data_IF_668829820865
#
_entry.id   IF_668829820865
#
_cell.length_a   1.000
_cell.length_b   1.000
_cell.length_c   1.000
_cell.angle_alpha   90.00
_cell.angle_beta   90.00
_cell.angle_gamma   90.00
#
_symmetry.space_group_name_H-M   'P 1'
#
loop_
_entity.id
_entity.type
_entity.pdbx_description
1 polymer ?
#
# COMPACT_ATOMS: atom_id res chain seq x y z
N UNK A 1 0.98 34.62 -48.16
CA UNK A 1 0.65 34.40 -46.57
C UNK A 1 1.20 33.02 -46.02
N UNK A 2 3.05 32.82 -45.66
CA UNK A 2 3.57 31.83 -45.67
C UNK A 2 3.66 31.68 -43.75
N UNK A 3 3.20 30.39 -43.70
CA UNK A 3 2.84 30.17 -42.20
C UNK A 3 4.30 30.18 -41.68
N UNK A 4 4.55 30.36 -40.61
CA UNK A 4 5.78 29.91 -39.19
C UNK A 4 6.07 28.67 -38.81
N UNK A 5 6.56 27.57 -40.22
CA UNK A 5 7.18 26.08 -39.63
C UNK A 5 7.82 26.57 -38.71
N UNK A 6 7.75 25.94 -37.30
CA UNK A 6 9.04 25.93 -36.43
C UNK A 6 9.70 24.74 -36.45
N UNK A 7 10.97 24.94 -37.49
CA UNK A 7 11.42 24.11 -37.48
C UNK A 7 12.54 23.57 -36.38
N UNK A 8 12.03 22.59 -35.59
CA UNK A 8 12.65 22.04 -34.68
C UNK A 8 13.51 21.70 -35.36
N UNK A 9 15.08 22.54 -34.37
CA UNK A 9 16.44 21.61 -34.65
C UNK A 9 16.66 20.75 -34.29
N UNK A 10 17.59 19.85 -34.80
CA UNK A 10 17.85 18.70 -33.97
C UNK A 10 18.87 18.94 -33.47
N UNK A 11 18.44 18.05 -31.53
CA UNK A 11 19.22 18.36 -30.33
C UNK A 11 20.27 17.82 -30.49
N UNK A 12 21.38 19.21 -30.21
CA UNK A 12 23.29 18.92 -30.67
C UNK A 12 23.75 18.03 -29.76
N UNK A 13 23.15 17.75 -28.17
CA UNK A 13 23.51 17.07 -27.07
C UNK A 13 22.96 15.50 -27.15
N UNK A 14 23.34 14.46 -26.96
CA UNK A 14 22.43 12.85 -27.17
C UNK A 14 22.33 13.01 -25.95
N UNK A 15 20.96 12.51 -25.36
CA UNK A 15 20.51 12.66 -23.72
C UNK A 15 19.93 11.31 -24.03
N UNK A 16 20.34 9.90 -23.67
CA UNK A 16 19.97 8.64 -24.02
C UNK A 16 19.23 7.75 -22.17
N UNK A 17 18.02 7.63 -23.36
CA UNK A 17 17.22 7.52 -22.14
C UNK A 17 17.29 5.75 -21.16
N UNK A 18 16.97 6.24 -20.13
CA UNK A 18 17.17 4.79 -19.10
C UNK A 18 15.95 3.93 -19.31
N UNK A 19 16.33 2.52 -19.49
CA UNK A 19 15.54 1.45 -19.13
C UNK A 19 13.71 2.04 -18.38
N UNK A 20 12.75 2.19 -18.54
CA UNK A 20 11.41 2.12 -17.99
C UNK A 20 11.82 3.65 -17.42
N UNK A 21 12.40 4.90 -17.88
CA UNK A 21 12.36 6.16 -17.55
C UNK A 21 10.72 6.45 -17.67
N UNK A 22 10.18 7.41 -17.14
CA UNK A 22 9.14 8.81 -16.89
C UNK A 22 9.51 9.83 -18.60
N UNK A 23 8.77 9.76 -19.04
CA UNK A 23 8.90 10.75 -20.56
C UNK A 23 9.21 11.90 -19.15
N UNK A 24 8.56 12.48 -18.40
CA UNK A 24 8.95 13.50 -17.67
C UNK A 24 10.38 13.71 -17.25
N UNK A 25 10.78 12.41 -16.54
CA UNK A 25 12.30 11.98 -16.20
C UNK A 25 13.23 12.63 -17.58
N UNK A 26 12.98 12.13 -18.62
CA UNK A 26 13.89 11.94 -19.52
C UNK A 26 13.87 13.40 -20.13
N UNK A 27 12.71 14.67 -20.32
CA UNK A 27 12.80 15.88 -20.54
C UNK A 27 13.90 16.82 -19.80
N UNK A 28 13.46 16.22 -18.33
CA UNK A 28 13.99 16.81 -17.12
C UNK A 28 15.28 16.71 -17.14
N UNK A 29 16.09 15.95 -17.88
CA UNK A 29 17.52 14.84 -18.11
C UNK A 29 17.96 16.04 -19.30
N UNK A 30 17.46 16.01 -20.46
CA UNK A 30 17.77 16.35 -21.49
C UNK A 30 17.72 18.15 -21.20
N UNK A 31 16.90 18.50 -20.41
CA UNK A 31 16.78 19.96 -20.20
C UNK A 31 18.43 20.35 -19.40
N UNK A 32 18.54 19.79 -18.73
CA UNK A 32 19.54 19.62 -17.99
C UNK A 32 20.99 19.72 -18.31
N UNK A 33 20.88 18.81 -19.58
CA UNK A 33 22.13 18.55 -20.24
C UNK A 33 22.54 19.63 -21.41
N UNK A 34 21.29 20.65 -21.45
CA UNK A 34 21.47 21.99 -22.34
C UNK A 34 22.00 22.84 -21.18
N UNK A 35 21.74 22.85 -19.72
CA UNK A 35 21.78 23.76 -19.04
C UNK A 35 20.41 24.53 -18.91
N UNK A 36 19.16 24.23 -19.05
CA UNK A 36 18.08 24.90 -19.49
C UNK A 36 17.37 24.25 -18.57
N UNK A 37 15.91 25.36 -17.67
CA UNK A 37 14.83 24.51 -16.91
C UNK A 37 14.35 23.75 -17.73
N UNK A 38 14.25 22.36 -17.23
CA UNK A 38 13.14 21.76 -17.88
C UNK A 38 11.45 22.19 -18.29
N UNK A 39 10.77 23.40 -17.43
CA UNK A 39 9.77 24.10 -17.70
C UNK A 39 9.97 24.92 -19.42
N UNK A 40 11.50 25.50 -19.31
CA UNK A 40 12.04 25.75 -21.12
C UNK A 40 11.44 25.06 -22.26
N UNK A 41 12.05 24.20 -21.67
CA UNK A 41 11.89 23.02 -22.51
C UNK A 41 10.96 22.19 -23.27
N UNK A 42 9.74 22.45 -21.97
CA UNK A 42 8.34 21.80 -22.13
C UNK A 42 7.47 22.71 -22.89
N UNK A 43 8.01 23.83 -23.08
CA UNK A 43 7.29 25.07 -24.12
C UNK A 43 7.35 24.58 -25.39
N UNK A 44 8.25 23.93 -26.12
CA UNK A 44 7.84 22.73 -27.21
C UNK A 44 6.81 22.08 -27.69
N UNK A 45 5.94 21.86 -26.42
CA UNK A 45 4.80 21.49 -26.62
C UNK A 45 3.85 22.45 -26.19
N UNK A 46 2.63 22.03 -26.90
CA UNK A 46 1.12 22.65 -25.80
C UNK A 46 0.87 21.69 -24.90
N UNK A 47 1.12 21.77 -23.70
CA UNK A 47 0.82 21.19 -22.72
C UNK A 47 -0.84 21.26 -22.02
N UNK A 48 -1.53 20.34 -21.86
CA UNK A 48 -3.01 20.82 -21.64
C UNK A 48 -2.66 19.98 -19.59
N UNK A 49 -3.60 19.87 -19.04
CA UNK A 49 -3.64 19.92 -17.98
C UNK A 49 -2.76 20.50 -16.85
N UNK A 50 -2.86 20.46 -15.80
CA UNK A 50 -0.73 20.51 -14.74
C UNK A 50 -0.80 19.53 -14.50
N UNK A 51 0.76 19.75 -13.94
CA UNK A 51 1.27 18.60 -13.37
C UNK A 51 0.59 17.78 -11.74
N UNK A 52 0.78 17.12 -11.32
CA UNK A 52 0.45 16.87 -9.89
C UNK A 52 1.56 17.65 -9.18
N UNK A 53 0.76 18.10 -8.37
CA UNK A 53 1.23 19.11 -7.19
C UNK A 53 1.39 18.75 -5.52
N UNK A 54 2.14 18.68 -4.84
CA UNK A 54 2.75 18.32 -3.32
C UNK A 54 1.93 19.44 -2.80
N UNK A 55 1.62 19.31 -1.70
CA UNK A 55 0.69 20.14 -0.68
C UNK A 55 1.28 21.60 -0.58
N UNK A 56 2.71 21.16 -0.72
CA UNK A 56 4.16 22.55 -0.60
C UNK A 56 4.05 23.51 -1.99
N UNK A 57 3.19 23.23 -2.85
CA UNK A 57 3.18 23.99 -4.26
C UNK A 57 4.24 23.15 -4.97
N UNK A 58 5.12 22.54 -5.03
CA UNK A 58 6.21 21.91 -5.58
C UNK A 58 5.57 20.68 -6.88
N UNK A 59 6.24 19.89 -7.54
CA UNK A 59 5.80 18.98 -8.75
C UNK A 59 5.56 17.69 -8.09
N UNK A 60 5.43 16.74 -7.99
CA UNK A 60 5.25 15.58 -7.74
C UNK A 60 6.02 14.90 -8.48
N UNK A 61 6.90 14.33 -7.85
CA UNK A 61 8.05 13.45 -8.85
C UNK A 61 7.36 12.45 -9.77
N UNK A 62 6.65 11.82 -9.44
CA UNK A 62 5.71 10.77 -10.26
C UNK A 62 4.73 12.03 -11.52
N UNK A 63 4.75 12.74 -11.56
CA UNK A 63 4.25 13.63 -12.62
C UNK A 63 5.09 13.24 -13.72
N UNK A 64 4.04 12.63 -14.92
CA UNK A 64 4.10 11.96 -15.65
C UNK A 64 3.68 13.61 -17.13
N UNK A 65 4.32 12.94 -18.15
CA UNK A 65 3.83 13.74 -19.73
C UNK A 65 3.37 12.58 -20.63
N UNK A 66 2.40 12.28 -21.16
CA UNK A 66 1.99 11.70 -22.77
C UNK A 66 1.82 12.44 -23.65
N UNK A 67 2.70 12.07 -24.54
CA UNK A 67 2.70 12.71 -25.97
C UNK A 67 2.01 12.19 -26.85
N UNK A 68 1.32 13.13 -27.74
CA UNK A 68 0.99 12.80 -29.23
C UNK A 68 2.03 12.50 -30.30
N UNK A 69 1.64 11.56 -31.51
CA UNK A 69 2.83 11.42 -32.73
C UNK A 69 3.84 12.78 -32.64
N UNK A 70 3.12 13.81 -33.10
CA UNK A 70 3.97 14.83 -32.91
C UNK A 70 4.76 15.22 -32.27
N UNK A 71 4.25 15.18 -30.83
CA UNK A 71 5.29 15.43 -29.83
C UNK A 71 6.13 14.65 -29.21
N UNK A 72 6.22 13.16 -29.34
CA UNK A 72 6.96 12.43 -29.37
C UNK A 72 8.08 12.27 -30.86
N UNK A 73 8.34 12.99 -31.93
CA UNK A 73 8.72 13.67 -32.75
C UNK A 73 9.86 14.30 -32.08
N UNK A 74 9.24 15.35 -31.59
CA UNK A 74 9.87 16.28 -30.59
C UNK A 74 10.94 15.94 -29.92
N UNK A 75 10.52 15.04 -28.82
CA UNK A 75 11.17 14.30 -27.75
C UNK A 75 12.39 13.89 -28.41
N UNK A 76 12.13 12.91 -29.64
CA UNK A 76 12.96 12.37 -30.10
C UNK A 76 14.31 12.88 -30.78
N UNK A 77 13.82 14.30 -31.99
CA UNK A 77 15.10 15.14 -31.57
C UNK A 77 16.06 16.11 -30.97
N UNK A 78 15.09 16.35 -29.99
CA UNK A 78 15.78 16.88 -28.52
C UNK A 78 16.62 16.07 -27.83
N UNK A 79 16.00 14.85 -27.60
CA UNK A 79 17.20 13.52 -27.46
C UNK A 79 18.58 13.92 -28.15
N UNK A 80 18.30 13.32 -29.54
CA UNK A 80 18.89 12.78 -30.43
C UNK A 80 19.25 11.34 -30.42
N UNK A 81 17.86 11.09 -30.35
CA UNK A 81 17.98 9.43 -30.37
C UNK A 81 16.52 8.85 -31.32
N UNK A 82 16.62 7.98 -31.90
CA UNK A 82 15.58 7.46 -33.05
C UNK A 82 14.57 7.25 -32.15
N UNK A 83 13.06 7.43 -32.60
CA UNK A 83 11.93 7.55 -31.90
C UNK A 83 12.19 5.88 -31.28
N UNK A 84 12.10 4.83 -32.59
CA UNK A 84 12.28 3.39 -31.95
C UNK A 84 13.06 3.40 -30.78
N UNK A 85 14.29 3.85 -30.38
CA UNK A 85 14.62 3.32 -29.41
C UNK A 85 13.63 4.26 -28.06
N UNK A 86 13.08 5.05 -28.26
CA UNK A 86 12.10 5.73 -26.69
C UNK A 86 11.35 4.84 -26.74
N UNK A 87 10.83 4.22 -28.26
CA UNK A 87 9.79 3.25 -27.88
C UNK A 87 9.66 2.13 -26.90
N UNK A 88 11.09 1.71 -27.15
CA UNK A 88 11.62 0.36 -26.87
C UNK A 88 11.59 0.59 -25.12
N UNK A 89 12.02 1.88 -24.99
CA UNK A 89 12.76 1.93 -23.30
C UNK A 89 11.75 3.23 -22.61
N UNK A 90 10.62 3.48 -22.89
CA UNK A 90 9.60 4.76 -22.24
C UNK A 90 8.88 4.17 -22.27
N UNK A 91 8.01 3.13 -21.21
CA UNK A 91 6.64 2.92 -20.98
C UNK A 91 5.29 3.76 -21.62
N UNK A 92 5.58 4.92 -21.63
CA UNK A 92 4.34 5.94 -21.68
C UNK A 92 4.76 6.17 -22.92
N UNK A 93 5.83 5.88 -23.51
CA UNK A 93 6.28 6.67 -25.21
C UNK A 93 5.22 6.35 -26.52
N UNK A 94 4.53 5.12 -25.77
CA UNK A 94 3.93 4.65 -27.46
C UNK A 94 2.10 5.13 -26.28
N UNK A 95 1.98 5.20 -25.35
CA UNK A 95 0.66 5.50 -24.78
C UNK A 95 0.00 6.88 -25.65
N UNK A 96 -1.19 6.45 -25.69
CA UNK A 96 -1.97 7.30 -26.54
C UNK A 96 -2.67 7.87 -25.67
N UNK A 97 -3.13 9.30 -25.94
CA UNK A 97 -4.62 10.49 -25.30
C UNK A 97 -5.59 10.75 -26.21
N UNK A 98 -6.68 10.41 -26.48
CA UNK A 98 -7.10 10.97 -27.37
C UNK A 98 -7.88 12.43 -27.47
N UNK A 99 -7.60 12.78 -26.07
CA UNK A 99 -7.84 14.42 -26.11
C UNK A 99 -6.60 15.31 -26.48
N UNK A 100 -5.68 14.40 -27.04
CA UNK A 100 -4.68 15.21 -27.58
C UNK A 100 -4.13 14.85 -29.03
N UNK A 101 -4.79 13.96 -29.41
CA UNK A 101 -4.64 12.96 -30.38
C UNK A 101 -5.48 13.09 -31.59
N UNK A 102 -6.45 13.73 -31.60
CA UNK A 102 -7.85 14.24 -32.22
C UNK A 102 -7.66 15.21 -32.70
N UNK A 103 -8.30 15.82 -33.72
CA UNK A 103 -9.17 16.86 -34.26
C UNK A 103 -7.84 17.87 -34.46
N UNK A 104 -8.17 19.41 -34.78
CA UNK A 104 -8.07 19.68 -35.84
C UNK A 104 -6.03 20.38 -35.28
N UNK A 105 -6.16 20.17 -33.86
CA UNK A 105 -4.47 20.56 -33.75
C UNK A 105 -3.56 19.52 -33.02
N UNK A 106 -4.43 17.76 -33.52
CA UNK A 106 -3.35 16.58 -33.75
C UNK A 106 -2.35 16.75 -34.17
N UNK A 107 -2.05 17.61 -35.83
CA UNK A 107 -0.66 17.74 -35.65
C UNK A 107 -0.08 18.34 -35.44
N UNK A 108 -0.06 19.45 -34.38
CA UNK A 108 0.86 19.86 -33.21
C UNK A 108 1.52 19.23 -32.18
N UNK A 109 2.67 19.52 -31.75
CA UNK A 109 3.19 18.96 -30.54
C UNK A 109 2.85 18.90 -29.62
N UNK A 110 1.90 18.18 -28.65
CA UNK A 110 0.78 18.39 -28.01
C UNK A 110 1.65 17.71 -26.15
N UNK A 111 1.30 17.86 -24.97
CA UNK A 111 1.42 17.18 -24.03
C UNK A 111 0.60 17.40 -23.35
N UNK A 112 0.33 16.22 -22.45
CA UNK A 112 -0.77 15.95 -20.94
C UNK A 112 -0.26 15.65 -20.23
N UNK A 113 -0.42 16.24 -18.75
CA UNK A 113 0.34 16.16 -17.70
C UNK A 113 -1.27 14.88 -17.26
N UNK A 114 -0.35 13.61 -15.83
CA UNK A 114 -0.60 12.07 -15.86
C UNK A 114 0.01 12.12 -14.81
N UNK A 115 -0.36 11.63 -13.75
CA UNK A 115 0.00 10.99 -12.96
C UNK A 115 0.60 9.08 -13.43
N UNK A 116 1.93 9.27 -13.24
CA UNK A 116 2.49 7.76 -13.64
C UNK A 116 1.81 6.26 -13.38
N UNK A 117 1.51 6.07 -11.89
CA UNK A 117 0.84 4.79 -12.06
C UNK A 117 -0.74 4.86 -12.65
N UNK A 118 -1.63 6.31 -13.27
CA UNK A 118 -2.22 5.76 -14.21
C UNK A 118 -2.29 5.39 -15.58
N UNK A 119 -0.53 5.80 -15.63
CA UNK A 119 -0.37 5.40 -17.18
C UNK A 119 0.42 4.41 -17.60
N UNK A 120 1.62 3.99 -17.06
CA UNK A 120 2.20 2.38 -17.01
C UNK A 120 2.44 1.72 -15.46
N UNK A 121 2.27 2.33 -14.18
CA UNK A 121 1.95 1.62 -13.24
C UNK A 121 3.23 2.45 -12.43
N UNK A 122 3.71 2.29 -11.15
CA UNK A 122 4.47 2.50 -10.21
C UNK A 122 5.20 3.19 -10.05
N UNK A 123 5.86 4.33 -9.69
CA UNK A 123 7.08 5.00 -10.26
C UNK A 123 7.85 5.34 -9.19
N UNK A 124 8.93 5.31 -9.16
CA UNK A 124 10.06 5.02 -8.09
C UNK A 124 11.38 5.92 -8.64
N UNK A 125 11.99 6.47 -8.18
CA UNK A 125 13.33 7.05 -7.84
C UNK A 125 14.55 5.89 -8.83
N UNK A 126 15.17 6.64 -9.30
CA UNK A 126 16.18 6.19 -10.09
C UNK A 126 17.44 5.87 -8.99
N UNK A 127 17.87 4.79 -8.95
CA UNK A 127 19.55 4.97 -8.64
C UNK A 127 20.25 5.96 -9.20
N UNK A 128 20.27 7.25 -8.06
CA UNK A 128 21.17 8.48 -9.00
C UNK A 128 22.32 8.17 -9.35
N UNK A 129 23.85 7.38 -8.77
CA UNK A 129 24.79 6.56 -8.96
C UNK A 129 25.04 5.63 -9.88
N UNK A 130 23.89 4.98 -10.24
CA UNK A 130 23.71 3.77 -11.96
C UNK A 130 23.05 5.06 -12.60
N UNK A 131 22.54 6.24 -12.31
CA UNK A 131 22.01 7.08 -13.67
C UNK A 131 23.72 8.21 -13.84
N UNK A 132 24.05 8.30 -13.15
CA UNK A 132 25.12 9.37 -13.18
C UNK A 132 26.38 8.81 -13.70
N UNK A 133 26.69 6.70 -13.22
CA UNK A 133 27.99 6.10 -14.34
C UNK A 133 26.75 5.68 -16.01
N UNK A 134 25.98 5.73 -15.98
CA UNK A 134 25.48 5.36 -17.46
C UNK A 134 25.18 6.61 -18.29
N UNK A 135 24.84 7.75 -18.19
CA UNK A 135 24.79 9.00 -18.47
C UNK A 135 25.63 9.79 -18.62
N UNK A 136 26.33 10.22 -17.35
CA UNK A 136 27.11 11.36 -17.05
C UNK A 136 26.75 12.23 -16.30
N UNK A 137 25.36 11.88 -16.17
CA UNK A 137 24.47 12.97 -15.28
C UNK A 137 23.94 12.98 -14.06
N UNK A 138 24.96 13.93 -12.60
CA UNK A 138 24.24 13.42 -11.38
C UNK A 138 23.13 13.94 -10.85
N UNK A 139 21.85 14.16 -11.85
CA UNK A 139 20.27 14.30 -11.42
C UNK A 139 19.55 13.05 -11.32
N UNK A 140 18.47 13.50 -10.97
CA UNK A 140 17.42 13.15 -10.52
C UNK A 140 16.77 12.07 -11.13
N UNK A 141 16.56 10.94 -11.59
CA UNK A 141 15.77 10.03 -12.50
C UNK A 141 14.52 9.60 -11.69
N UNK A 142 13.50 9.47 -13.01
CA UNK A 142 12.52 8.22 -12.15
C UNK A 142 11.89 7.33 -12.95
N UNK A 143 11.87 6.29 -12.65
CA UNK A 143 11.14 5.28 -13.63
C UNK A 143 10.03 4.52 -13.27
N UNK A 144 9.37 3.79 -14.64
CA UNK A 144 8.63 2.65 -13.97
C UNK A 144 9.28 1.50 -13.02
N UNK A 145 9.04 1.68 -11.80
CA UNK A 145 9.94 0.49 -11.35
C UNK A 145 8.72 -0.29 -10.08
N UNK A 146 7.89 -1.22 -10.29
CA UNK A 146 7.40 -1.99 -9.38
C UNK A 146 8.07 -2.39 -8.17
N UNK A 147 7.50 -2.74 -6.91
CA UNK A 147 8.21 -2.56 -5.69
C UNK A 147 8.96 -4.09 -5.42
N UNK A 148 8.90 -4.85 -6.62
CA UNK A 148 10.16 -5.92 -6.07
C UNK A 148 11.27 -5.66 -7.19
N UNK A 149 11.19 -4.20 -7.66
CA UNK A 149 12.44 -4.24 -8.19
C UNK A 149 13.28 -2.94 -7.92
N UNK A 150 12.62 -2.67 -6.59
CA UNK A 150 13.24 -1.55 -6.05
C UNK A 150 14.71 -1.42 -5.38
N UNK A 151 15.07 -2.76 -5.55
CA UNK A 151 16.60 -2.77 -5.07
C UNK A 151 17.52 -2.66 -5.32
N UNK A 152 18.04 -1.50 -5.59
CA UNK A 152 19.57 -1.48 -6.42
C UNK A 152 20.59 -2.00 -5.29
N UNK A 153 20.58 -3.44 -6.18
CA UNK A 153 21.45 -4.37 -5.26
C UNK A 153 22.89 -3.91 -5.63
N UNK A 154 23.81 -3.15 -6.17
CA UNK A 154 25.24 -2.78 -6.50
C UNK A 154 25.27 -1.53 -5.82
N UNK A 155 24.24 -0.76 -5.50
CA UNK A 155 24.81 0.25 -4.72
C UNK A 155 24.20 0.09 -2.74
N UNK A 156 23.01 -0.93 -2.55
CA UNK A 156 22.66 -1.40 -1.31
C UNK A 156 21.82 -0.45 -1.21
N UNK A 157 20.92 -0.09 -2.26
CA UNK A 157 20.05 0.78 -1.79
C UNK A 157 18.58 0.55 -1.85
N UNK A 158 17.48 1.19 -1.26
CA UNK A 158 16.14 0.98 -1.85
C UNK A 158 15.57 2.09 -2.29
N UNK A 159 14.73 2.02 -3.38
CA UNK A 159 14.57 3.02 -4.23
C UNK A 159 12.85 3.40 -3.51
N UNK A 160 12.95 4.54 -3.28
CA UNK A 160 11.64 5.35 -2.68
C UNK A 160 10.57 5.65 -3.82
N UNK A 161 9.21 5.16 -3.58
CA UNK A 161 7.85 6.02 -4.50
C UNK A 161 8.16 7.12 -4.83
N UNK A 162 7.74 7.75 -6.00
CA UNK A 162 8.26 9.04 -6.41
C UNK A 162 7.10 10.22 -5.97
N UNK A 163 5.76 9.31 -5.73
CA UNK A 163 4.21 9.84 -5.74
C UNK A 163 4.34 10.59 -4.33
N UNK A 164 4.88 10.08 -3.25
CA UNK A 164 5.00 10.45 -1.86
C UNK A 164 5.84 11.66 -1.83
N UNK A 165 4.97 12.40 -0.91
CA UNK A 165 5.18 13.92 -0.49
C UNK A 165 6.59 13.67 0.66
N UNK A 166 8.05 12.95 0.48
CA UNK A 166 8.73 12.71 0.87
C UNK A 166 10.32 13.59 0.36
N UNK A 167 11.58 13.49 1.14
CA UNK A 167 12.56 14.28 0.63
C UNK A 167 13.59 13.23 0.29
N UNK A 168 13.51 12.36 0.95
CA UNK A 168 14.85 11.08 0.20
C UNK A 168 14.64 9.96 -1.14
N UNK A 169 14.97 10.23 -1.54
CA UNK A 169 15.15 9.41 -3.35
C UNK A 169 15.41 7.63 -2.93
N UNK A 170 15.75 7.70 -1.74
CA UNK A 170 16.10 6.29 -1.47
C UNK A 170 16.49 5.66 0.29
N UNK A 171 16.29 4.71 0.82
CA UNK A 171 16.95 4.21 1.78
C UNK A 171 18.41 3.21 2.02
N UNK A 172 19.21 2.71 2.48
CA UNK A 172 20.29 2.12 2.90
C UNK A 172 19.75 1.60 3.32
N UNK A 173 20.81 -0.02 2.28
CA UNK A 173 20.36 -1.19 2.58
C UNK A 173 21.86 -2.12 3.40
N UNK A 174 23.02 -1.34 3.61
CA UNK A 174 24.07 -2.03 3.89
C UNK A 174 23.87 -2.63 5.60
N UNK A 175 23.24 -2.18 6.17
CA UNK A 175 22.68 -2.88 7.33
C UNK A 175 21.90 -4.04 7.47
N UNK A 176 21.12 -3.78 5.78
CA UNK A 176 20.22 -5.09 6.19
C UNK A 176 20.05 -6.28 4.96
N UNK A 177 21.31 -6.83 5.10
CA UNK A 177 21.65 -8.17 3.79
C UNK A 177 20.91 -8.53 3.40
N UNK A 178 19.95 -9.13 4.44
CA UNK A 178 18.51 -9.67 3.96
C UNK A 178 17.49 -9.40 2.94
N UNK A 179 17.30 -7.91 2.28
CA UNK A 179 16.66 -7.21 1.48
C UNK A 179 17.46 -7.77 -0.09
N UNK A 180 18.64 -7.65 0.22
CA UNK A 180 19.42 -7.79 -0.57
C UNK A 180 19.38 -9.41 -1.08
N UNK A 181 18.96 -9.81 -0.54
CA UNK A 181 19.53 -11.78 -0.42
C UNK A 181 17.67 -12.27 -1.01
N UNK A 182 16.78 -11.32 -0.24
CA UNK A 182 15.27 -11.57 -0.74
C UNK A 182 14.57 -10.94 -2.50
N UNK A 183 16.04 -10.37 -2.98
CA UNK A 183 15.48 -9.50 -4.27
C UNK A 183 16.23 -10.80 -5.13
N UNK A 184 17.22 -11.26 -4.60
CA UNK A 184 18.28 -12.45 -5.65
C UNK A 184 17.25 -13.78 -5.57
N UNK A 185 16.25 -14.29 -4.19
CA UNK A 185 15.29 -15.16 -4.32
C UNK A 185 14.20 -14.64 -5.17
N UNK A 186 14.16 -13.53 -5.57
CA UNK A 186 12.70 -12.94 -5.91
C UNK A 186 12.51 -13.65 -7.64
N UNK A 187 13.69 -13.41 -8.47
CA UNK A 187 13.97 -14.24 -9.20
C UNK A 187 13.50 -15.69 -9.90
N UNK A 188 14.05 -16.66 -8.89
CA UNK A 188 12.97 -17.89 -8.50
C UNK A 188 12.24 -18.47 -8.30
N UNK A 189 11.36 -16.90 -7.18
CA UNK A 189 10.14 -17.19 -7.11
C UNK A 189 8.82 -16.36 -8.54
N UNK A 190 9.48 -15.50 -9.12
CA UNK A 190 8.62 -15.39 -10.40
C UNK A 190 8.79 -16.37 -11.60
N UNK A 191 9.88 -17.09 -11.19
CA UNK A 191 9.79 -18.23 -12.22
C UNK A 191 9.09 -19.23 -12.01
N UNK A 192 8.65 -19.77 -10.82
CA UNK A 192 8.20 -20.64 -10.19
C UNK A 192 6.54 -19.89 -10.36
N UNK A 193 5.99 -18.73 -10.44
CA UNK A 193 5.13 -18.10 -10.49
C UNK A 193 4.34 -18.16 -11.47
N UNK A 194 5.56 -17.82 -12.73
CA UNK A 194 5.03 -18.30 -14.00
C UNK A 194 4.81 -20.00 -14.66
N UNK A 195 5.83 -20.37 -14.05
CA UNK A 195 5.22 -22.23 -14.22
C UNK A 195 4.01 -22.69 -13.97
N UNK A 196 3.64 -21.99 -12.32
CA UNK A 196 2.24 -22.38 -12.04
C UNK A 196 1.10 -21.49 -12.38
N UNK A 197 1.29 -20.92 -13.56
CA UNK A 197 0.19 -20.03 -14.17
C UNK A 197 -0.26 -18.86 -13.88
N UNK A 198 0.62 -18.25 -12.87
CA UNK A 198 -0.35 -17.18 -11.91
C UNK A 198 1.01 -15.85 -12.19
N UNK A 199 0.47 -14.96 -12.62
CA UNK A 199 1.17 -13.66 -12.83
C UNK A 199 2.21 -13.19 -11.67
N UNK A 200 3.55 -13.03 -11.97
CA UNK A 200 4.08 -13.02 -10.57
C UNK A 200 4.38 -11.21 -10.17
N UNK A 201 4.01 -10.35 -10.52
CA UNK A 201 3.07 -9.10 -10.08
C UNK A 201 1.95 -9.42 -9.57
N UNK A 202 0.65 -10.14 -9.26
CA UNK A 202 -0.46 -10.45 -8.45
C UNK A 202 0.07 -11.34 -7.52
N UNK A 203 1.15 -12.60 -7.54
CA UNK A 203 1.63 -13.01 -6.20
C UNK A 203 2.42 -12.38 -5.18
N UNK A 204 3.21 -11.10 -5.80
CA UNK A 204 3.83 -10.34 -5.09
C UNK A 204 3.22 -9.50 -4.52
N UNK A 205 1.82 -8.97 -5.10
CA UNK A 205 0.84 -8.15 -4.17
C UNK A 205 -0.21 -8.64 -3.58
N UNK A 206 -0.76 -10.14 -3.74
CA UNK A 206 -1.35 -10.99 -2.70
C UNK A 206 -0.03 -10.71 -1.27
N UNK A 207 1.10 -11.65 -1.75
CA UNK A 207 2.12 -11.32 -0.15
C UNK A 207 2.39 -10.42 0.21
N UNK A 208 2.74 -8.98 -0.35
CA UNK A 208 2.48 -7.76 0.10
C UNK A 208 1.47 -7.39 1.25
N UNK A 209 0.51 -7.64 0.41
CA UNK A 209 -1.03 -7.32 1.47
C UNK A 209 -0.69 -7.92 2.59
N UNK A 210 -0.92 -9.37 2.92
CA UNK A 210 -0.80 -9.64 3.82
C UNK A 210 0.00 -9.83 5.00
N UNK A 211 1.44 -9.26 4.37
CA UNK A 211 2.75 -8.45 5.37
C UNK A 211 2.74 -7.16 5.79
N UNK A 212 1.87 -6.59 4.93
CA UNK A 212 1.50 -4.88 5.08
C UNK A 212 0.39 -5.31 6.25
N UNK A 213 -0.10 -6.17 6.60
CA UNK A 213 -1.10 -5.94 7.49
C UNK A 213 -0.28 -6.55 8.85
N UNK A 214 0.31 -7.83 8.75
CA UNK A 214 1.28 -8.36 10.05
C UNK A 214 2.06 -6.84 10.19
N UNK A 215 2.60 -6.19 9.14
CA UNK A 215 3.30 -4.56 9.78
C UNK A 215 2.68 -3.75 11.28
N UNK A 216 1.41 -3.70 10.11
CA UNK A 216 0.11 -2.85 11.00
C UNK A 216 0.21 -3.36 12.67
N UNK A 217 -0.18 -4.59 12.93
CA UNK A 217 -0.03 -4.97 14.31
C UNK A 217 1.52 -5.57 14.84
N UNK A 218 2.27 -5.26 14.12
CA UNK A 218 3.87 -5.76 15.06
C UNK A 218 4.15 -5.21 15.72
N UNK A 219 3.29 -3.67 16.07
CA UNK A 219 3.91 -2.91 17.44
C UNK A 219 3.35 -4.01 18.64
N UNK A 220 2.15 -4.66 18.61
CA UNK A 220 1.77 -5.32 19.67
C UNK A 220 2.18 -6.66 19.98
N UNK A 221 3.13 -7.17 19.54
CA UNK A 221 3.77 -8.71 19.29
C UNK A 221 5.18 -8.14 20.05
N UNK A 222 4.54 -8.94 21.24
CA UNK A 222 6.03 -8.91 21.99
C UNK A 222 7.35 -9.49 21.69
N UNK A 223 6.84 -10.52 20.45
CA UNK A 223 8.17 -11.61 20.01
C UNK A 223 8.78 -11.08 18.77
N UNK A 224 8.25 -9.61 18.25
CA UNK A 224 8.73 -9.03 16.77
C UNK A 224 10.00 -7.83 17.41
N UNK A 225 11.40 -8.85 16.86
CA UNK A 225 12.37 -8.14 17.21
C UNK A 225 12.88 -7.57 16.00
N UNK A 226 12.74 -8.17 15.16
CA UNK A 226 13.30 -8.01 13.55
C UNK A 226 12.94 -7.09 12.50
N UNK A 227 11.75 -6.44 12.88
CA UNK A 227 11.14 -5.56 11.80
C UNK A 227 12.00 -4.37 12.73
N UNK A 228 11.59 -4.21 14.28
CA UNK A 228 12.07 -3.00 14.68
C UNK A 228 13.38 -2.53 13.76
N UNK A 229 14.38 -4.04 14.56
CA UNK A 229 15.44 -3.32 14.57
C UNK A 229 16.08 -3.23 12.93
N UNK A 230 15.21 -3.66 11.72
CA UNK A 230 15.65 -3.38 10.62
C UNK A 230 15.59 -2.07 10.01
N UNK A 231 14.01 -1.50 10.93
CA UNK A 231 13.51 0.05 10.91
C UNK A 231 14.90 0.72 11.41
N UNK A 232 15.36 0.35 12.71
CA UNK A 232 16.36 1.28 12.86
C UNK A 232 17.50 1.85 11.77
N UNK A 233 17.99 0.34 11.57
CA UNK A 233 19.06 0.52 10.61
C UNK A 233 18.65 1.32 9.08
N UNK A 234 17.55 0.74 8.81
CA UNK A 234 17.28 1.87 7.66
C UNK A 234 17.00 3.64 7.91
N UNK A 235 16.89 3.37 9.10
CA UNK A 235 17.12 5.29 9.41
C UNK A 235 18.19 5.79 9.92
N UNK A 236 19.21 4.95 9.66
CA UNK A 236 20.40 5.33 9.91
C UNK A 236 21.27 4.84 11.69
N UNK A 237 20.18 4.27 12.08
CA UNK A 237 20.68 3.39 13.31
C UNK A 237 19.22 3.58 14.43
N UNK A 238 19.04 4.64 14.83
CA UNK A 238 17.55 4.90 15.17
C UNK A 238 16.87 5.83 14.59
N UNK A 239 15.72 5.60 14.74
CA UNK A 239 14.37 6.61 14.35
C UNK A 239 13.99 7.24 15.06
N UNK A 240 14.33 7.45 16.38
CA UNK A 240 14.15 7.91 17.22
C UNK A 240 12.66 8.88 17.60
N UNK A 241 12.18 10.25 17.60
CA UNK A 241 10.91 11.02 17.92
C UNK A 241 10.17 10.45 16.05
N UNK A 242 10.96 10.51 15.11
CA UNK A 242 10.17 9.92 13.45
C UNK A 242 10.16 8.57 13.74
N UNK A 243 9.84 7.69 14.56
CA UNK A 243 9.25 6.57 14.07
C UNK A 243 8.12 6.00 13.69
N UNK A 244 6.99 6.89 13.68
CA UNK A 244 5.96 6.82 12.64
C UNK A 244 5.99 7.26 11.61
N UNK A 245 6.57 7.96 11.18
CA UNK A 245 7.33 8.48 9.49
C UNK A 245 7.89 7.41 9.17
N UNK A 246 8.74 6.83 9.77
CA UNK A 246 9.80 5.46 9.60
C UNK A 246 9.27 4.42 9.16
N UNK A 247 7.99 4.59 10.27
CA UNK A 247 7.17 2.88 9.92
C UNK A 247 6.23 3.32 8.49
N UNK A 248 5.72 4.31 8.11
CA UNK A 248 5.25 4.46 6.52
C UNK A 248 6.56 3.78 5.79
N UNK A 249 7.82 5.22 5.78
CA UNK A 249 8.65 5.22 4.46
C UNK A 249 10.02 3.96 4.39
N UNK A 250 10.30 3.36 5.73
CA UNK A 250 10.65 2.04 5.44
C UNK A 250 10.14 0.70 5.34
N UNK A 251 8.28 0.94 5.68
CA UNK A 251 7.83 -0.86 5.57
C UNK A 251 8.35 -1.33 4.12
N UNK A 252 8.20 -0.67 2.95
CA UNK A 252 8.26 -1.82 2.41
C UNK A 252 9.67 -2.30 1.77
N UNK A 253 10.66 -1.16 1.97
CA UNK A 253 12.09 -2.07 2.23
C UNK A 253 12.24 -2.83 3.75
N UNK A 254 11.80 -2.76 5.05
CA UNK A 254 12.40 -3.38 5.86
C UNK A 254 11.20 -4.86 6.36
N UNK A 255 10.22 -5.22 5.23
CA UNK A 255 9.18 -6.08 5.46
C UNK A 255 9.56 -7.23 3.93
N UNK A 256 10.35 -6.49 3.28
CA UNK A 256 10.63 -7.05 1.64
C UNK A 256 10.97 -8.44 1.44
N UNK A 257 11.77 -9.25 3.17
CA UNK A 257 12.24 -10.39 2.88
C UNK A 257 10.99 -11.26 3.19
N UNK A 258 10.21 -10.99 3.93
CA UNK A 258 8.51 -12.04 4.69
C UNK A 258 8.24 -11.92 2.97
N UNK A 259 7.88 -10.61 2.48
CA UNK A 259 6.95 -10.45 1.27
C UNK A 259 7.40 -11.72 0.55
N UNK A 260 9.02 -11.40 0.12
CA UNK A 260 9.71 -13.08 -0.92
C UNK A 260 9.65 -14.04 -0.26
N UNK A 261 9.36 -14.35 0.94
CA UNK A 261 9.47 -15.74 1.61
C UNK A 261 7.84 -16.13 1.65
N UNK A 262 6.75 -15.02 2.05
CA UNK A 262 5.22 -15.29 1.75
C UNK A 262 5.04 -15.88 0.48
N UNK A 263 5.54 -14.91 -0.53
CA UNK A 263 4.95 -15.32 -2.20
C UNK A 263 5.96 -17.12 -2.60
N UNK A 264 6.82 -17.22 -2.46
CA UNK A 264 7.03 -18.44 -2.31
C UNK A 264 6.66 -19.59 -1.75
N UNK A 265 6.39 -19.54 -0.53
CA UNK A 265 5.11 -20.43 0.22
C UNK A 265 4.07 -20.64 -0.16
N UNK A 266 3.38 -19.55 -0.54
CA UNK A 266 2.33 -19.77 -1.02
C UNK A 266 2.06 -20.06 -2.22
N UNK A 267 3.31 -20.24 -3.06
CA UNK A 267 3.28 -20.67 -4.15
C UNK A 267 3.56 -22.45 -4.25
N UNK A 268 3.74 -22.86 -3.10
CA UNK A 268 4.86 -23.75 -3.00
C UNK A 268 3.12 -24.95 -2.67
N UNK A 269 3.32 -26.20 -3.69
CA UNK A 269 1.99 -27.45 -3.85
C UNK A 269 1.58 -27.64 -2.20
N UNK A 270 2.79 -27.98 -1.50
CA UNK A 270 2.74 -28.59 -0.08
C UNK A 270 1.88 -27.40 0.74
N UNK A 271 1.90 -26.22 0.32
CA UNK A 271 1.34 -25.27 1.36
C UNK A 271 -0.35 -25.32 1.12
N UNK A 272 -0.65 -25.59 0.05
CA UNK A 272 -1.95 -25.94 -0.68
C UNK A 272 -2.59 -27.10 -0.14
N UNK A 273 -1.80 -27.74 0.22
CA UNK A 273 -1.77 -29.55 0.52
C UNK A 273 -2.58 -29.40 2.26
N UNK A 274 -1.67 -28.45 2.97
CA UNK A 274 -2.07 -28.30 4.22
C UNK A 274 -2.86 -27.26 4.94
N UNK A 275 -3.15 -26.46 3.88
CA UNK A 275 -4.56 -25.43 3.90
C UNK A 275 -6.15 -26.71 3.37
N UNK A 276 -5.52 -27.58 2.83
CA UNK A 276 -6.81 -28.69 2.47
C UNK A 276 -6.48 -29.20 3.51
N UNK A 277 -5.67 -29.95 4.49
CA UNK A 277 -6.11 -30.73 5.28
C UNK A 277 -6.80 -30.09 6.01
N UNK A 278 -5.90 -28.55 7.16
CA UNK A 278 -6.70 -28.06 7.64
C UNK A 278 -7.85 -28.11 7.75
N UNK A 279 -9.09 -27.59 6.31
CA UNK A 279 -9.72 -27.12 6.34
C UNK A 279 -10.70 -28.49 6.61
N UNK A 280 -10.61 -29.95 7.36
CA UNK A 280 -11.39 -30.54 7.09
C UNK A 280 -10.98 -31.99 5.83
N UNK A 281 -10.66 -31.25 4.65
CA UNK A 281 -10.83 -31.89 3.63
C UNK A 281 -12.25 -32.27 3.13
N UNK A 282 -12.96 -33.62 2.96
CA UNK A 282 -14.01 -33.47 2.75
C UNK A 282 -14.92 -33.61 3.50
N UNK A 283 -15.01 -32.96 4.30
CA UNK A 283 -15.46 -33.00 5.90
C UNK A 283 -15.17 -31.59 6.21
N UNK A 284 -16.20 -30.81 5.72
CA UNK A 284 -15.71 -29.22 6.44
C UNK A 284 -15.85 -29.04 8.01
N UNK A 285 -14.68 -28.08 8.28
CA UNK A 285 -14.28 -27.94 9.68
C UNK A 285 -13.79 -26.60 9.91
N UNK A 286 -14.25 -25.30 10.97
CA UNK A 286 -13.58 -24.48 11.27
C UNK A 286 -12.11 -24.30 11.18
N UNK A 287 -11.19 -23.84 10.01
CA UNK A 287 -9.71 -23.66 10.36
C UNK A 287 -9.24 -23.52 11.63
N UNK A 288 -8.20 -23.98 12.21
CA UNK A 288 -7.99 -24.51 13.55
C UNK A 288 -6.53 -22.73 13.61
N UNK A 289 -6.61 -22.18 14.90
CA UNK A 289 -5.66 -21.06 14.76
C UNK A 289 -4.59 -21.64 15.02
N UNK A 290 -4.37 -23.04 15.41
CA UNK A 290 -2.90 -23.38 15.45
C UNK A 290 -2.90 -24.29 14.06
N UNK A 291 -3.53 -24.25 13.10
CA UNK A 291 -3.10 -25.14 11.51
C UNK A 291 -1.88 -25.43 11.77
N UNK A 292 -1.64 -26.62 10.42
CA UNK A 292 -0.08 -26.76 10.09
C UNK A 292 0.16 -26.18 9.12
N UNK A 293 -0.89 -25.43 8.34
CA UNK A 293 -0.47 -24.50 6.90
C UNK A 293 0.40 -23.15 8.13
N UNK A 294 -0.67 -22.78 9.13
CA UNK A 294 0.26 -21.25 9.92
C UNK A 294 1.26 -21.74 10.47
N UNK A 295 1.32 -22.66 10.91
CA UNK A 295 2.80 -23.26 11.91
C UNK A 295 4.38 -23.15 10.51
N UNK A 296 3.58 -23.97 9.65
CA UNK A 296 4.57 -24.36 8.45
C UNK A 296 5.45 -22.57 7.85
N UNK A 297 4.19 -21.79 7.60
CA UNK A 297 4.40 -20.74 7.36
C UNK A 297 5.02 -19.77 8.21
N UNK A 298 5.29 -19.59 9.55
CA UNK A 298 5.42 -18.95 10.52
C UNK A 298 7.25 -19.36 10.02
N UNK A 299 7.08 -20.96 10.24
CA UNK A 299 8.89 -21.69 9.99
C UNK A 299 9.36 -21.45 8.35
N UNK A 300 8.21 -20.43 7.84
CA UNK A 300 9.05 -20.17 6.07
C UNK A 300 9.74 -18.53 6.36
N UNK A 301 8.95 -17.99 7.02
CA UNK A 301 9.26 -16.51 7.49
C UNK A 301 10.08 -16.31 8.65
N UNK A 302 10.97 -17.82 9.20
CA UNK A 302 11.53 -17.44 10.34
C UNK A 302 11.18 -16.72 11.85
N UNK A 303 9.72 -17.30 12.01
CA UNK A 303 8.65 -16.43 12.59
C UNK A 303 7.70 -18.08 13.27
N UNK A 304 8.17 -18.88 14.03
CA UNK A 304 7.35 -19.96 14.30
C UNK A 304 6.12 -19.19 15.23
N UNK A 305 6.29 -18.42 15.90
CA UNK A 305 4.95 -17.50 17.15
C UNK A 305 4.24 -16.49 15.66
N UNK A 306 4.84 -16.88 14.59
CA UNK A 306 3.55 -15.82 13.77
C UNK A 306 2.73 -17.03 13.25
N UNK A 307 2.68 -17.76 13.48
CA UNK A 307 1.37 -18.82 12.88
C UNK A 307 0.18 -18.78 13.39
N UNK A 308 -0.12 -18.52 14.61
CA UNK A 308 -1.11 -18.83 15.79
C UNK A 308 -1.76 -17.01 15.55
N UNK A 309 -0.77 -16.42 15.08
CA UNK A 309 -1.28 -14.96 15.45
C UNK A 309 -1.92 -14.56 13.17
N UNK A 310 -0.94 -14.83 12.75
CA UNK A 310 -1.50 -14.81 10.89
C UNK A 310 -2.96 -15.90 11.02
N UNK A 311 -3.89 -17.05 12.25
CA UNK A 311 -4.39 -18.00 11.77
C UNK A 311 -5.63 -16.93 11.90
N UNK A 312 -5.60 -16.07 13.48
CA UNK A 312 -6.97 -15.11 13.76
C UNK A 312 -7.06 -14.15 12.96
N UNK A 313 -6.21 -13.43 11.96
CA UNK A 313 -6.69 -12.83 11.19
C UNK A 313 -7.76 -13.29 10.13
N UNK A 314 -8.58 -13.03 10.64
CA UNK A 314 -10.48 -12.89 9.99
C UNK A 314 -10.51 -11.43 8.91
N UNK A 315 -11.07 -12.27 7.73
CA UNK A 315 -10.93 -11.24 6.52
C UNK A 315 -9.98 -10.60 5.90
N UNK A 316 -8.67 -11.12 6.30
CA UNK A 316 -7.66 -11.39 5.49
C UNK A 316 -7.41 -11.59 4.34
N UNK A 317 -6.37 -10.78 3.44
CA UNK A 317 -5.59 -11.90 2.41
C UNK A 317 -5.31 -13.39 2.18
N UNK A 318 -4.62 -13.63 3.66
CA UNK A 318 -4.25 -15.14 3.48
C UNK A 318 -5.67 -15.36 3.38
N UNK A 319 -6.35 -15.58 4.55
CA UNK A 319 -7.70 -16.46 4.57
C UNK A 319 -8.53 -16.21 3.09
N UNK A 320 -8.16 -15.43 2.57
CA UNK A 320 -8.81 -15.21 1.03
C UNK A 320 -8.49 -15.98 0.52
N UNK A 321 -7.37 -16.23 0.04
CA UNK A 321 -6.02 -16.95 -0.63
C UNK A 321 -6.32 -18.94 0.11
N UNK A 322 -6.31 -18.71 1.34
CA UNK A 322 -6.51 -20.37 1.73
C UNK A 322 -8.33 -20.31 1.68
N UNK A 323 -9.07 -19.65 1.28
CA UNK A 323 -10.77 -20.43 1.37
C UNK A 323 -10.84 -20.87 -0.36
N UNK A 324 -10.00 -19.41 -1.37
CA UNK A 324 -9.85 -20.00 -2.64
C UNK A 324 -9.44 -21.60 -2.91
N UNK A 325 -8.65 -21.87 -2.21
CA UNK A 325 -7.58 -22.71 -2.79
C UNK A 325 -8.63 -24.41 -2.16
N UNK A 326 -9.84 -23.74 -1.05
CA UNK A 326 -10.71 -25.13 -0.33
C UNK A 326 -11.31 -24.97 -1.58
N UNK A 327 -12.27 -23.79 -1.60
CA UNK A 327 -13.10 -23.91 -2.92
C UNK A 327 -12.70 -24.68 -4.30
N UNK A 328 -11.77 -24.15 -4.51
CA UNK A 328 -11.18 -25.00 -5.80
C UNK A 328 -11.37 -26.11 -5.97
N UNK A 329 -10.69 -27.16 -4.80
CA UNK A 329 -10.43 -28.10 -4.56
C UNK A 329 -11.80 -29.39 -4.24
N UNK A 330 -12.62 -28.52 -3.57
CA UNK A 330 -14.04 -29.06 -4.15
C UNK A 330 -15.34 -29.21 -4.48
N UNK A 331 -14.55 -28.48 -5.84
CA UNK A 331 -15.30 -28.43 -6.56
C UNK A 331 -16.82 -27.66 -6.95
N UNK A 332 -16.53 -26.39 -5.92
CA UNK A 332 -17.89 -25.87 -5.46
C UNK A 332 -17.32 -24.32 -6.53
N UNK A 333 -16.50 -24.25 -7.44
CA UNK A 333 -15.84 -23.45 -8.29
C UNK A 333 -17.66 -23.06 -8.66
N UNK A 334 -17.76 -21.81 -9.04
CA UNK A 334 -18.73 -21.19 -10.06
C UNK A 334 -18.03 -21.64 -11.69
N UNK A 335 -19.07 -21.06 -12.71
CA UNK A 335 -18.28 -20.74 -13.67
C UNK A 335 -17.06 -19.51 -13.79
N UNK A 336 -15.90 -20.10 -14.33
CA UNK A 336 -14.93 -19.63 -14.08
C UNK A 336 -15.19 -17.43 -14.51
N UNK A 337 -14.74 -16.94 -12.59
CA UNK A 337 -15.34 -15.76 -12.39
C UNK A 337 -14.16 -15.39 -11.79
N UNK A 338 -14.37 -13.86 -11.12
CA UNK A 338 -13.81 -13.42 -9.98
C UNK A 338 -13.24 -14.38 -8.95
N UNK A 339 -13.91 -15.12 -8.05
CA UNK A 339 -14.24 -15.78 -6.77
C UNK A 339 -13.36 -16.74 -6.76
N UNK A 340 -12.86 -17.38 -7.96
CA UNK A 340 -11.99 -18.42 -8.05
C UNK A 340 -10.46 -17.92 -8.84
N UNK A 341 -9.98 -16.69 -8.62
CA UNK A 341 -8.87 -16.63 -8.78
C UNK A 341 -8.21 -16.54 -7.23
N UNK A 342 -6.88 -17.58 -6.35
CA UNK A 342 -6.64 -17.07 -5.40
C UNK A 342 -5.69 -15.84 -5.55
N UNK A 343 -5.02 -15.32 -6.70
CA UNK A 343 -4.06 -14.35 -6.18
C UNK A 343 -4.80 -12.78 -6.51
N UNK A 344 -6.28 -12.99 -6.75
CA UNK A 344 -7.01 -11.71 -6.92
C UNK A 344 -7.04 -11.18 -5.30
N UNK A 345 -6.74 -9.81 -5.77
CA UNK A 345 -6.77 -9.20 -4.10
C UNK A 345 -8.02 -8.55 -4.42
N UNK A 346 -9.30 -7.87 -3.10
CA UNK A 346 -9.73 -6.99 -3.16
C UNK A 346 -9.28 -5.61 -2.57
N UNK A 347 -10.50 -4.53 -3.24
CA UNK A 347 -9.44 -3.08 -2.86
C UNK A 347 -9.50 -2.98 -1.54
N UNK A 348 -10.20 -3.61 -0.18
CA UNK A 348 -10.72 -3.29 0.73
C UNK A 348 -9.35 -3.83 1.72
N UNK A 349 -8.43 -5.21 0.90
CA UNK A 349 -7.44 -5.81 1.19
C UNK A 349 -5.89 -5.14 1.08
N UNK A 350 -6.08 -4.17 -0.33
CA UNK A 350 -4.91 -3.40 -0.31
C UNK A 350 -4.02 -2.50 0.45
N UNK A 351 -2.78 -2.62 0.49
CA UNK A 351 -2.38 -1.66 1.57
C UNK A 351 -2.18 -0.40 1.38
N UNK A 352 -2.37 0.74 2.15
CA UNK A 352 -2.21 2.10 2.35
C UNK A 352 -0.72 2.60 1.50
N UNK A 353 -1.15 3.25 0.51
CA UNK A 353 0.15 3.30 -0.35
C UNK A 353 1.32 4.21 0.70
N UNK A 354 2.47 4.24 0.44
CA UNK A 354 3.37 5.60 1.56
C UNK A 354 2.66 7.35 1.26
N UNK A 355 2.37 7.07 0.07
CA UNK A 355 1.74 8.46 -0.19
C UNK A 355 0.33 8.99 0.58
N UNK A 356 -0.36 7.96 0.59
CA UNK A 356 -1.60 8.01 1.51
C UNK A 356 -1.46 8.74 2.65
N UNK A 357 -0.58 7.39 3.54
CA UNK A 357 -0.52 7.30 4.94
C UNK A 357 0.85 8.66 5.49
N UNK A 358 1.57 9.27 4.57
CA UNK A 358 1.71 10.17 5.08
C UNK A 358 1.12 11.41 5.16
N UNK A 359 0.01 11.77 4.16
CA UNK A 359 -0.87 12.69 3.76
C UNK A 359 -1.58 12.73 5.42
N UNK A 360 -1.86 11.32 5.48
CA UNK A 360 -2.72 11.08 6.73
C UNK A 360 -1.83 11.45 8.19
N UNK A 361 -0.59 11.21 7.82
CA UNK A 361 0.05 11.70 9.10
C UNK A 361 0.59 13.19 9.19
N UNK A 362 0.41 13.66 8.08
CA UNK A 362 0.68 15.39 7.82
C UNK A 362 -0.74 15.83 8.19
N UNK A 363 -1.88 15.66 8.26
CA UNK A 363 -3.36 15.86 8.08
C UNK A 363 -3.03 15.79 10.10
N UNK A 364 -2.90 14.72 10.34
CA UNK A 364 -2.99 14.46 11.88
C UNK A 364 -1.82 15.36 12.51
N UNK A 365 -0.80 15.36 12.05
CA UNK A 365 -0.09 16.47 12.75
C UNK A 365 -0.41 17.73 12.77
N UNK A 366 -1.41 18.31 11.54
CA UNK A 366 -1.66 19.36 11.59
C UNK A 366 -2.77 19.66 12.60
N UNK A 367 -3.62 19.06 12.92
CA UNK A 367 -4.95 18.77 13.61
C UNK A 367 -4.71 18.80 15.02
N UNK A 368 -3.65 18.77 15.71
CA UNK A 368 -3.47 19.20 17.10
C UNK A 368 -3.60 18.31 18.03
N UNK A 369 -4.27 17.62 17.66
CA UNK A 369 -4.82 15.76 18.85
C UNK A 369 -3.86 15.34 18.34
N UNK A 370 -3.60 13.63 19.53
CA UNK A 370 -3.25 13.00 19.72
C UNK A 370 -2.56 11.51 18.59
N UNK A 371 -3.23 12.09 17.40
CA UNK A 371 -1.68 11.60 16.28
C UNK A 371 -1.85 9.97 15.94
N UNK A 372 -3.01 9.75 16.04
CA UNK A 372 -2.97 8.57 15.29
C UNK A 372 -4.58 7.95 14.73
N UNK A 373 -4.71 7.64 14.08
CA UNK A 373 -6.11 7.20 12.94
C UNK A 373 -6.60 5.65 14.36
N UNK A 374 -7.75 6.06 15.07
CA UNK A 374 -8.34 4.94 15.89
C UNK A 374 -8.04 3.40 15.02
N UNK A 375 -7.70 3.36 13.67
CA UNK A 375 -7.29 1.94 13.36
C UNK A 375 -6.28 1.13 13.12
N UNK A 376 -5.13 2.36 13.36
CA UNK A 376 -3.97 2.29 13.46
C UNK A 376 -3.47 1.74 15.29
N UNK A 377 -4.58 2.97 16.43
CA UNK A 377 -4.04 2.94 17.43
C UNK A 377 -4.58 1.61 18.41
N UNK A 378 -5.97 1.22 17.91
CA UNK A 378 -7.13 0.40 18.55
C UNK A 378 -7.12 -0.80 18.26
N UNK A 379 -6.49 -1.93 18.53
CA UNK A 379 -6.50 -3.43 18.13
C UNK A 379 -7.40 -4.15 17.34
N UNK A 380 -7.66 -4.74 16.60
CA UNK A 380 -8.53 -5.35 15.80
C UNK A 380 -9.49 -6.12 16.87
N UNK A 381 -9.14 -6.89 17.73
CA UNK A 381 -9.87 -7.02 19.13
C UNK A 381 -11.07 -6.24 19.98
N UNK A 382 -10.49 -5.24 20.01
CA UNK A 382 -10.91 -3.59 20.53
C UNK A 382 -12.00 -3.34 19.50
N UNK A 383 -11.63 -3.30 18.42
CA UNK A 383 -12.97 -2.29 17.53
C UNK A 383 -13.44 -3.58 17.19
N UNK A 384 -13.29 -4.90 17.06
CA UNK A 384 -14.58 -5.93 16.83
C UNK A 384 -15.12 -6.09 18.04
N UNK A 385 -14.93 -5.58 19.54
CA UNK A 385 -15.89 -5.98 20.55
C UNK A 385 -16.54 -4.36 20.58
N UNK A 386 -15.84 -3.21 20.37
CA UNK A 386 -17.29 -2.42 20.01
C UNK A 386 -17.87 -2.29 19.07
N UNK A 387 -17.56 -2.98 18.12
CA UNK A 387 -18.48 -3.23 16.95
C UNK A 387 -19.65 -4.19 17.46
N UNK A 388 -19.03 -5.35 17.90
CA UNK A 388 -19.94 -6.81 18.44
C UNK A 388 -21.41 -5.94 19.07
N UNK A 389 -20.92 -5.64 20.58
CA UNK A 389 -21.61 -4.27 21.36
C UNK A 389 -22.65 -3.18 20.65
N UNK A 390 -22.05 -2.66 19.62
CA UNK A 390 -23.30 -2.17 19.03
C UNK A 390 -23.86 -2.41 18.20
N UNK A 391 -23.65 -3.73 17.33
CA UNK A 391 -24.87 -4.47 16.92
C UNK A 391 -25.76 -5.03 17.42
N UNK A 392 -25.15 -6.08 18.41
CA UNK A 392 -26.45 -6.65 19.81
C UNK A 392 -26.92 -5.34 20.17
N UNK A 393 -26.60 -4.47 20.51
CA UNK A 393 -27.63 -3.24 20.62
C UNK A 393 -28.58 -2.32 19.63
N UNK A 394 -28.08 -2.87 18.53
CA UNK A 394 -29.10 -2.36 16.87
C UNK A 394 -30.32 -3.68 16.79
N UNK A 395 -29.86 -5.09 17.14
CA UNK A 395 -30.71 -6.10 16.95
C UNK A 395 -31.68 -6.28 18.25
N UNK A 396 -30.93 -5.55 19.25
CA UNK A 396 -32.14 -5.64 20.18
C UNK A 396 -33.26 -4.18 20.38
N UNK A 397 -32.51 -3.81 19.56
CA UNK A 397 -33.70 -2.21 19.23
C UNK A 397 -34.43 -2.47 17.79
N UNK A 398 -33.92 -3.40 17.11
CA UNK A 398 -34.77 -3.62 16.03
C UNK A 398 -35.87 -4.88 16.51
N UNK A 399 -35.98 -5.73 17.29
CA UNK A 399 -36.83 -6.56 17.19
C UNK A 399 -38.04 -5.93 18.58
N UNK A 400 -37.50 -4.66 19.07
CA UNK A 400 -38.91 -3.84 19.75
C UNK A 400 -39.34 -3.12 18.45
N UNK A 401 -39.06 -3.14 17.23
CA UNK A 401 -40.29 -3.04 16.23
C UNK A 401 -41.34 -3.82 15.62
N UNK A 402 -41.21 -4.65 16.43
CA UNK A 402 -42.02 -6.29 16.23
C UNK A 402 -43.07 -6.93 16.74
N UNK A 403 -42.66 -5.82 18.52
CA UNK A 403 -43.58 -5.82 19.74
C UNK A 403 -44.77 -5.63 19.70
N UNK A 404 -46.17 -6.33 18.87
CA UNK A 404 -47.04 -5.84 18.41
C UNK A 404 -48.28 -6.60 19.04
N UNK A 405 -48.14 -7.57 19.58
CA UNK A 405 -49.50 -8.84 19.99
C UNK A 405 -48.61 -9.42 21.45
N UNK A 406 -49.85 -9.61 22.55
CA UNK A 406 -49.49 -10.05 23.96
C UNK A 406 -50.70 -9.34 24.90
N UNK A 407 -50.60 -9.67 25.81
CA UNK A 407 -50.97 -9.10 27.27
C UNK A 407 -50.37 -7.36 27.38
N UNK A 408 -50.87 -6.77 27.81
CA UNK A 408 -50.27 -5.42 28.15
C UNK A 408 -49.11 -5.52 29.11
N UNK A 409 -49.14 -6.66 29.93
CA UNK A 409 -48.16 -6.72 31.09
C UNK A 409 -46.88 -7.71 30.46
N UNK A 410 -47.11 -8.17 29.12
CA UNK A 410 -45.87 -9.16 28.71
C UNK A 410 -45.39 -7.95 27.87
N UNK A 411 -46.12 -7.55 27.18
CA UNK A 411 -45.69 -6.10 26.14
C UNK A 411 -44.45 -5.10 26.49
N UNK A 412 -44.94 -4.83 27.89
CA UNK A 412 -44.51 -3.92 29.20
C UNK A 412 -43.28 -4.38 29.52
N UNK A 413 -43.42 -6.12 29.64
CA UNK A 413 -42.29 -6.93 30.61
C UNK A 413 -41.23 -6.75 29.20
N UNK A 414 -41.05 -7.27 27.87
CA UNK A 414 -40.22 -7.17 26.91
C UNK A 414 -39.77 -5.71 26.41
N UNK A 415 -40.98 -5.17 26.27
CA UNK A 415 -40.09 -3.51 25.62
C UNK A 415 -38.86 -2.73 27.00
N UNK A 416 -39.72 -2.83 28.14
CA UNK A 416 -38.49 -2.36 29.33
C UNK A 416 -37.19 -3.18 29.35
N UNK A 417 -37.27 -4.97 29.49
CA UNK A 417 -35.93 -5.55 29.31
C UNK A 417 -35.57 -5.01 28.35
N UNK A 418 -35.89 -5.45 27.04
CA UNK A 418 -35.37 -5.13 25.75
C UNK A 418 -34.64 -3.56 25.81
N UNK A 419 -34.91 -2.45 26.19
CA UNK A 419 -34.51 -1.04 26.68
C UNK A 419 -33.49 -1.52 27.65
N UNK A 420 -33.67 -2.03 28.59
CA UNK A 420 -33.06 -2.46 29.78
C UNK A 420 -31.62 -2.71 29.01
N UNK A 421 -31.59 -4.18 28.35
CA UNK A 421 -30.46 -4.61 27.79
C UNK A 421 -29.71 -3.90 26.90
N UNK A 422 -30.65 -2.74 26.34
CA UNK A 422 -29.93 -2.39 24.96
C UNK A 422 -29.36 -1.00 25.62
N UNK A 423 -29.64 -0.53 27.07
CA UNK A 423 -28.98 0.33 27.38
C UNK A 423 -27.78 0.10 27.83
N UNK A 424 -27.61 -0.97 28.53
CA UNK A 424 -26.14 -1.59 29.58
C UNK A 424 -25.41 -2.26 27.67
N UNK A 425 -25.84 -2.25 27.11
CA UNK A 425 -24.80 -2.74 25.89
C UNK A 425 -24.46 -1.67 25.03
N UNK A 426 -24.87 -0.29 25.12
CA UNK A 426 -24.43 1.23 24.71
C UNK A 426 -23.29 1.20 25.74
N UNK A 427 -23.79 1.68 27.06
CA UNK A 427 -23.03 1.97 28.12
C UNK A 427 -21.70 1.07 27.97
N UNK A 428 -21.73 0.17 27.96
CA UNK A 428 -20.71 -0.85 27.74
C UNK A 428 -19.28 -0.20 26.73
N UNK A 429 -20.58 -0.44 25.18
CA UNK A 429 -20.09 -0.03 24.14
C UNK A 429 -18.91 1.77 24.37
N UNK A 430 -20.01 2.34 25.09
CA UNK A 430 -19.16 3.97 25.08
C UNK A 430 -18.11 3.46 26.31
N UNK A 431 -17.85 3.06 27.12
CA UNK A 431 -16.92 2.50 28.10
C UNK A 431 -15.79 1.95 27.31
N UNK A 432 -15.68 1.07 26.14
CA UNK A 432 -14.49 0.38 25.96
C UNK A 432 -13.71 1.62 24.65
N UNK A 433 -14.59 2.43 24.07
CA UNK A 433 -14.37 3.01 23.50
C UNK A 433 -13.88 4.46 23.83
N UNK A 434 -13.86 4.95 25.11
CA UNK A 434 -13.49 5.53 25.90
C UNK A 434 -12.13 5.08 25.97
N UNK A 435 -11.85 4.22 26.76
CA UNK A 435 -10.57 3.28 27.83
C UNK A 435 -10.02 3.23 26.15
N UNK A 436 -10.17 3.00 24.64
CA UNK A 436 -9.57 2.87 24.16
C UNK A 436 -8.83 4.02 22.94
N UNK A 437 -9.84 5.46 23.44
CA UNK A 437 -9.57 6.70 22.98
C UNK A 437 -7.98 6.92 23.78
N UNK A 438 -8.28 6.55 25.33
CA UNK A 438 -7.20 7.04 26.47
C UNK A 438 -5.95 5.93 25.96
N UNK A 439 -5.98 5.21 25.87
CA UNK A 439 -4.84 4.10 25.58
C UNK A 439 -4.37 4.91 23.78
N UNK A 440 -4.91 5.26 22.90
CA UNK A 440 -4.76 5.72 21.60
C UNK A 440 -4.01 7.30 21.94
N UNK A 441 -4.41 7.50 23.21
CA UNK A 441 -3.25 8.94 23.99
C UNK A 441 -3.88 9.97 23.84
N UNK A 442 -5.49 9.96 23.39
CA UNK A 442 -6.07 10.59 24.22
C UNK A 442 -6.40 11.64 24.93
N UNK A 443 -6.35 13.03 25.15
CA UNK A 443 -6.50 13.38 26.31
C UNK A 443 -7.08 13.36 27.35
N UNK A 444 -7.46 12.67 28.36
CA UNK A 444 -8.64 12.25 29.49
C UNK A 444 -9.83 13.42 29.99
N UNK A 445 -8.73 14.26 29.59
CA UNK A 445 -10.24 15.62 29.70
C UNK A 445 -11.29 15.61 28.43
N UNK A 446 -10.57 15.20 27.09
CA UNK A 446 -11.61 15.61 26.26
C UNK A 446 -12.71 14.20 25.81
N UNK A 447 -11.73 12.78 26.12
CA UNK A 447 -12.79 11.92 26.50
C UNK A 447 -13.61 11.99 27.20
N UNK A 448 -13.57 12.76 28.79
CA UNK A 448 -14.77 12.56 29.56
C UNK A 448 -15.57 13.68 29.10
N UNK A 449 -15.09 14.76 28.43
CA UNK A 449 -16.15 15.82 27.68
C UNK A 449 -17.04 14.80 26.81
N UNK A 450 -16.45 14.55 25.89
CA UNK A 450 -17.61 13.42 24.83
C UNK A 450 -17.92 12.82 25.13
N UNK A 451 -17.84 12.09 26.32
CA UNK A 451 -18.34 10.16 26.69
C UNK A 451 -19.45 11.01 27.78
N UNK A 452 -19.28 12.21 28.57
CA UNK A 452 -20.05 12.66 29.92
C UNK A 452 -20.20 12.28 30.93
N UNK A 453 -18.92 11.32 30.82
CA UNK A 453 -18.69 10.53 32.27
C UNK A 453 -17.48 11.55 32.80
N UNK A 454 -17.95 11.30 34.72
CA UNK A 454 -16.88 12.14 34.68
C UNK A 454 -15.53 11.77 35.10
N UNK A 455 -14.22 12.55 34.87
CA UNK A 455 -12.92 12.08 35.02
C UNK A 455 -12.54 10.92 35.41
N UNK A 456 -12.92 11.00 36.67
CA UNK A 456 -12.33 9.88 38.03
C UNK A 456 -12.92 8.77 37.74
N UNK A 457 -14.13 8.50 37.15
CA UNK A 457 -14.56 7.37 36.72
C UNK A 457 -14.05 6.41 35.72
N UNK A 458 -13.79 7.56 34.46
CA UNK A 458 -13.07 7.43 33.71
C UNK A 458 -11.44 6.53 34.05
N UNK A 459 -11.22 7.33 35.26
CA UNK A 459 -10.41 6.80 35.67
C UNK A 459 -9.92 5.52 35.90
N UNK A 460 -10.54 5.41 37.20
CA UNK A 460 -11.22 3.42 37.73
C UNK A 460 -11.36 2.20 36.54
N UNK A 461 -12.11 3.14 35.81
CA UNK A 461 -12.40 1.93 34.39
C UNK A 461 -11.13 1.72 33.29
N UNK A 462 -10.18 2.70 33.10
CA UNK A 462 -8.97 2.67 32.68
C UNK A 462 -8.27 1.36 33.96
N UNK A 463 -8.22 2.03 35.21
CA UNK A 463 -7.40 1.00 35.68
C UNK A 463 -8.22 -0.73 36.02
N UNK A 464 -9.36 -0.64 36.27
CA UNK A 464 -9.90 -1.92 36.15
C UNK A 464 -10.04 -3.02 34.70
N UNK A 465 -9.99 -2.38 33.72
CA UNK A 465 -9.68 -2.99 32.43
C UNK A 465 -8.25 -3.63 32.38
N UNK A 466 -7.50 -2.80 32.95
CA UNK A 466 -5.68 -3.55 32.59
C UNK A 466 -5.49 -4.87 34.01
N UNK A 467 -6.78 -5.24 34.72
CA UNK A 467 -6.33 -6.36 35.91
C UNK A 467 -7.37 -7.73 34.53
N UNK A 468 -8.11 -7.60 33.63
CA UNK A 468 -8.93 -8.70 33.14
C UNK A 468 -8.39 -9.09 31.79
N UNK A 469 -6.53 -8.22 31.42
CA UNK A 469 -5.90 -9.46 30.25
C UNK A 469 -5.10 -9.73 30.75
#
# INVERSE_FOLDING_TARGET
MTRPGSVVAAGALRTVPLAGETTASLIGRAAARYGLPAAGVLRQWTCRNSPARLEGGGVRADAEVVLNEAGRGVLAKLCGVEPAVLARTLPAFTVDDPKISTGREAGLAQARWRAAGTVAGPAAFACRSCTARRTGQTVRAVRYLPRWERVCARHGRWLLDADADQPLEHLDLRGIPEVAAAQRRWSGVARRAGRAGAKPGQVFTLAHAVVARWWDEALHWEREEIWPRRLHQVAGGNAGTELQWWRVVGRDAVVYPEVVAVADALLDPAMAELVWRDSGAGRPRPLPADGAFCRRLGERVGRDWLGPLAAVDYGGPLIAWMGTVIRRRRGKGGPPGWRDDPWRLEREQQPATMAGQLRVLTAEQRSGGSGTSWRATVSAEHRFRIEQLIEEAREQLVELRGVRSGTTAEVARTLLTHLSDSAALIERSLVHTAAAAVSAGVAPQDVAAWSRLPARELAEIITAGQEED
#
